data_IF_892872693908
#
_entry.id   IF_892872693908
#
_cell.length_a   1.000
_cell.length_b   1.000
_cell.length_c   1.000
_cell.angle_alpha   90.00
_cell.angle_beta   90.00
_cell.angle_gamma   90.00
#
_symmetry.space_group_name_H-M   'P 1'
#
loop_
_entity.id
_entity.type
_entity.pdbx_description
1 polymer ?
#
# COMPACT_ATOMS: atom_id res chain seq x y z
N UNK A 1 0.02 10.92 7.05
CA UNK A 1 0.42 11.52 5.59
C UNK A 1 -0.08 10.77 4.14
N UNK A 2 -0.15 11.58 3.08
CA UNK A 2 -0.38 11.37 1.94
C UNK A 2 0.38 10.73 1.31
N UNK A 3 0.90 10.22 0.42
CA UNK A 3 1.83 10.08 -0.32
C UNK A 3 1.43 10.11 -1.89
N UNK A 4 1.86 10.82 -2.94
CA UNK A 4 1.96 10.85 -3.98
C UNK A 4 3.75 10.43 -4.86
N UNK A 5 3.35 9.61 -5.72
CA UNK A 5 4.57 8.85 -6.58
C UNK A 5 5.91 8.59 -5.64
N UNK A 6 5.40 8.02 -4.14
CA UNK A 6 5.84 7.66 -3.67
C UNK A 6 6.46 8.33 -2.40
N UNK A 7 6.79 9.65 -2.68
CA UNK A 7 6.68 10.89 -1.97
C UNK A 7 5.95 11.16 -0.83
N UNK A 8 5.91 11.46 0.16
CA UNK A 8 5.51 12.08 1.70
C UNK A 8 4.77 13.58 0.96
N UNK A 9 3.41 14.00 1.59
CA UNK A 9 3.14 15.20 0.88
C UNK A 9 2.94 16.04 1.61
N UNK A 10 3.01 15.85 2.59
CA UNK A 10 2.85 16.99 4.46
C UNK A 10 1.83 16.50 4.73
N UNK A 11 0.98 16.07 3.81
CA UNK A 11 -0.93 16.90 3.94
C UNK A 11 -1.14 15.25 4.81
N UNK A 12 -2.41 15.89 5.78
CA UNK A 12 -2.98 14.79 6.22
C UNK A 12 -4.29 14.20 4.73
N UNK A 13 -5.15 13.28 4.79
CA UNK A 13 -6.03 12.97 3.65
C UNK A 13 -7.38 14.45 4.05
N UNK A 14 -7.55 14.73 4.91
CA UNK A 14 -8.76 15.44 5.31
C UNK A 14 -7.87 16.95 4.83
N UNK A 15 -7.05 17.34 4.21
CA UNK A 15 -6.89 18.55 3.79
C UNK A 15 -6.12 18.05 2.29
N UNK A 16 -7.02 16.83 2.17
CA UNK A 16 -6.68 16.78 0.06
C UNK A 16 -8.21 17.36 -0.52
N UNK A 17 -8.36 17.57 -1.74
CA UNK A 17 -9.51 18.14 -2.10
C UNK A 17 -10.79 16.80 -2.09
N UNK A 18 -11.66 17.16 -2.29
CA UNK A 18 -13.00 16.33 -2.01
C UNK A 18 -12.69 15.26 -3.15
N UNK A 19 -12.63 15.39 -4.03
CA UNK A 19 -12.13 14.93 -5.21
C UNK A 19 -11.01 13.61 -4.98
N UNK A 20 -9.96 14.40 -4.64
CA UNK A 20 -8.55 13.59 -4.44
C UNK A 20 -9.33 12.48 -3.15
N UNK A 21 -10.20 13.05 -1.69
CA UNK A 21 -10.39 12.05 -0.87
C UNK A 21 -11.55 10.74 -1.38
N UNK A 22 -11.61 10.90 -2.39
CA UNK A 22 -13.16 10.09 -3.31
C UNK A 22 -11.97 9.05 -3.69
N UNK A 23 -10.85 9.41 -3.97
CA UNK A 23 -10.07 7.95 -4.09
C UNK A 23 -9.45 7.38 -3.44
N UNK A 24 -8.70 5.91 -3.66
CA UNK A 24 -7.86 5.20 -2.49
C UNK A 24 -6.39 6.15 -2.13
N UNK A 25 -5.95 7.05 -1.01
CA UNK A 25 -5.26 7.75 -1.05
C UNK A 25 -4.30 7.05 -0.53
N UNK A 26 -3.06 6.69 -0.84
CA UNK A 26 -1.80 5.94 -0.31
C UNK A 26 -1.64 6.31 0.91
N UNK A 27 -1.77 5.82 2.43
CA UNK A 27 -1.25 6.86 3.42
C UNK A 27 -0.78 6.71 4.40
N UNK A 28 0.01 7.21 5.34
CA UNK A 28 1.14 6.29 6.59
C UNK A 28 1.93 5.86 6.14
N UNK A 29 2.49 4.70 5.58
CA UNK A 29 3.33 3.89 5.52
C UNK A 29 3.09 3.04 3.69
N UNK A 30 4.28 3.04 3.30
CA UNK A 30 4.20 1.88 2.09
C UNK A 30 5.15 1.07 2.20
N UNK A 31 4.75 -0.38 2.43
CA UNK A 31 5.81 -1.40 2.28
C UNK A 31 5.68 -2.12 1.00
N UNK A 32 6.55 -1.69 -0.17
CA UNK A 32 6.93 -2.86 -1.50
C UNK A 32 7.12 -3.95 -1.30
N UNK A 33 6.00 -4.65 -2.40
CA UNK A 33 6.93 -5.87 -2.26
C UNK A 33 7.04 -6.55 -3.54
N UNK A 34 8.18 -7.40 -3.23
CA UNK A 34 9.16 -8.09 -4.50
C UNK A 34 8.48 -9.52 -4.71
N UNK A 35 8.24 -9.77 -5.67
CA UNK A 35 7.74 -11.75 -5.93
C UNK A 35 8.96 -12.14 -5.78
N UNK A 36 8.71 -13.17 -5.82
CA UNK A 36 10.24 -14.32 -5.03
C UNK A 36 9.91 -15.53 -6.42
N UNK A 37 8.44 -15.51 -6.68
CA UNK A 37 7.91 -16.74 -7.56
C UNK A 37 8.36 -15.93 -9.47
N UNK A 38 8.95 -16.65 -9.93
CA UNK A 38 9.26 -16.95 -11.59
C UNK A 38 7.48 -16.89 -12.32
N UNK A 39 7.07 -16.03 -13.23
CA UNK A 39 5.60 -16.36 -13.57
C UNK A 39 4.71 -16.65 -13.13
N UNK A 40 5.12 -16.41 -11.62
CA UNK A 40 3.17 -15.91 -10.42
C UNK A 40 3.38 -14.54 -10.00
N UNK A 41 4.44 -14.10 -9.76
CA UNK A 41 4.68 -12.97 -9.07
C UNK A 41 5.84 -11.82 -9.16
N UNK A 42 6.77 -12.51 -10.18
CA UNK A 42 8.63 -12.06 -10.92
C UNK A 42 8.13 -12.43 -12.26
N UNK A 43 8.32 -11.01 -13.11
CA UNK A 43 8.95 -11.83 -14.74
C UNK A 43 8.24 -10.89 -15.04
N UNK A 44 8.00 -11.03 -16.76
CA UNK A 44 7.16 -9.79 -17.43
C UNK A 44 5.78 -10.34 -17.58
N UNK A 45 4.91 -9.10 -17.22
CA UNK A 45 3.67 -8.84 -16.74
C UNK A 45 2.87 -9.58 -15.62
N UNK A 46 3.73 -9.98 -14.86
CA UNK A 46 3.62 -10.80 -13.30
C UNK A 46 4.21 -9.73 -11.95
N UNK A 47 5.21 -9.22 -12.22
CA UNK A 47 6.26 -8.75 -11.75
C UNK A 47 5.58 -7.70 -10.33
N UNK A 48 5.08 -7.76 -9.29
CA UNK A 48 4.64 -7.20 -8.27
C UNK A 48 5.81 -6.27 -7.92
N UNK A 49 6.94 -5.72 -8.32
CA UNK A 49 7.92 -5.14 -7.68
C UNK A 49 7.44 -4.06 -9.03
N UNK A 50 7.26 -4.34 -10.36
CA UNK A 50 7.01 -3.21 -11.25
C UNK A 50 5.95 -2.64 -11.78
N UNK A 51 4.63 -3.66 -10.80
CA UNK A 51 3.74 -3.07 -10.77
C UNK A 51 3.23 -2.55 -9.29
N UNK A 52 4.24 -2.06 -8.92
CA UNK A 52 3.53 -1.37 -7.55
C UNK A 52 2.90 -1.79 -6.63
N UNK A 53 2.51 -2.83 -6.46
CA UNK A 53 1.81 -3.33 -5.20
C UNK A 53 2.62 -3.30 -3.68
N UNK A 54 2.40 -2.98 -2.80
CA UNK A 54 2.55 -2.07 -1.48
C UNK A 54 1.39 -2.82 -0.64
N UNK A 55 1.97 -3.37 0.63
CA UNK A 55 1.44 -2.73 1.84
C UNK A 55 0.78 -1.45 2.32
N UNK A 56 0.00 -0.99 2.62
CA UNK A 56 -0.18 0.90 2.96
C UNK A 56 -1.16 1.07 3.96
N UNK A 57 -1.14 1.98 4.44
CA UNK A 57 -2.99 3.07 4.45
C UNK A 57 -3.33 3.66 3.98
N UNK A 58 -4.97 3.52 3.92
CA UNK A 58 -5.88 4.47 3.10
C UNK A 58 -6.39 5.58 4.15
N UNK A 59 -7.03 6.13 3.36
CA UNK A 59 -8.21 7.26 3.48
C UNK A 59 -9.47 7.10 3.95
N UNK A 60 -9.79 5.12 3.59
CA UNK A 60 -11.23 4.90 3.64
C UNK A 60 -10.93 3.50 4.04
N UNK A 61 -10.11 3.76 5.51
CA UNK A 61 -10.44 2.53 6.94
C UNK A 61 -11.59 1.98 7.07
N UNK A 62 -12.81 2.15 6.48
CA UNK A 62 -14.00 2.21 6.99
C UNK A 62 -14.26 0.95 5.80
N UNK A 63 -13.69 0.47 4.76
CA UNK A 63 -13.62 -0.17 3.86
C UNK A 63 -12.92 -1.38 3.96
N UNK A 64 -11.80 -1.19 4.64
CA UNK A 64 -11.11 -2.47 5.24
C UNK A 64 -11.47 -3.78 4.87
N UNK A 65 -11.26 -5.31 4.47
CA UNK A 65 -12.20 -5.84 4.01
C UNK A 65 -12.67 -6.23 3.36
N UNK A 66 -13.38 -5.39 2.09
CA UNK A 66 -13.39 -5.07 0.88
C UNK A 66 -12.61 -5.07 -0.29
N UNK A 67 -12.90 -5.14 -1.62
CA UNK A 67 -12.13 -5.08 -2.71
C UNK A 67 -11.95 -3.80 -2.88
N UNK A 68 -10.88 -3.06 -2.77
CA UNK A 68 -10.24 -1.55 -3.53
C UNK A 68 -9.45 -1.24 -3.93
N UNK A 69 -8.23 -1.80 -3.38
CA UNK A 69 -6.90 -1.31 -3.61
C UNK A 69 -6.57 -1.16 -5.19
N UNK A 70 -6.77 -1.65 -6.14
CA UNK A 70 -6.81 -2.05 -7.34
C UNK A 70 -5.20 -3.43 -7.52
N UNK A 71 -5.14 -3.84 -6.14
CA UNK A 71 -4.09 -5.26 -6.48
C UNK A 71 -3.24 -4.64 -5.33
N UNK A 72 -2.75 -3.83 -4.37
CA UNK A 72 -2.43 -3.90 -3.34
C UNK A 72 -3.01 -4.55 -1.95
N UNK A 73 -2.78 -4.39 -0.99
CA UNK A 73 -2.92 -4.57 0.57
C UNK A 73 -3.10 -3.58 0.98
N UNK A 74 -4.62 -3.43 1.40
CA UNK A 74 -4.70 -2.06 2.50
C UNK A 74 -4.96 -2.34 4.22
N UNK A 75 -4.38 -1.57 4.94
CA UNK A 75 -4.55 -1.55 6.43
C UNK A 75 -5.10 -0.62 6.87
N UNK A 76 -5.53 -0.81 8.18
CA UNK A 76 -5.71 0.26 9.01
C UNK A 76 -4.74 1.51 9.34
N UNK A 77 -4.32 2.33 9.45
CA UNK A 77 -3.28 3.32 9.11
C UNK A 77 -2.65 3.50 10.74
N UNK A 78 -2.96 2.64 11.79
CA UNK A 78 -2.61 2.36 12.85
C UNK A 78 -1.77 1.54 12.48
N UNK A 79 -2.16 0.15 12.33
CA UNK A 79 -2.04 -1.24 12.19
C UNK A 79 -0.46 -1.38 11.03
N UNK A 80 -0.53 -0.55 10.19
CA UNK A 80 0.77 -0.37 9.05
C UNK A 80 1.36 0.44 9.36
N UNK A 81 1.85 1.38 10.41
CA UNK A 81 2.76 1.76 11.06
C UNK A 81 3.30 0.87 11.72
N UNK A 82 2.72 0.32 13.04
CA UNK A 82 2.78 -0.67 14.29
C UNK A 82 3.73 -1.55 12.64
N UNK A 83 3.48 -2.19 11.56
CA UNK A 83 3.70 -3.07 10.67
C UNK A 83 4.95 -2.89 10.55
N UNK A 84 5.09 -1.92 10.04
CA UNK A 84 6.07 -0.88 9.34
C UNK A 84 7.57 -0.57 9.87
N UNK A 85 7.04 -0.56 11.53
CA UNK A 85 8.27 -0.80 12.45
C UNK A 85 9.20 -1.63 13.13
N UNK A 86 7.90 -3.34 12.79
CA UNK A 86 8.34 -4.25 12.89
C UNK A 86 9.12 -5.27 12.12
N UNK A 87 8.68 -4.81 11.29
CA UNK A 87 9.55 -5.47 9.55
C UNK A 87 10.87 -5.01 9.06
N UNK A 88 11.92 -5.68 8.41
CA UNK A 88 13.04 -5.17 8.00
C UNK A 88 12.74 -5.48 6.56
N UNK A 89 13.31 -4.71 5.42
CA UNK A 89 13.76 -5.52 4.14
C UNK A 89 14.70 -6.35 3.95
N UNK A 90 13.91 -7.57 3.04
CA UNK A 90 13.70 -8.97 3.07
C UNK A 90 13.04 -9.75 4.11
N UNK A 91 12.07 -9.59 4.68
CA UNK A 91 11.13 -10.30 5.70
C UNK A 91 10.61 -10.74 4.54
N UNK A 92 9.62 -11.93 4.54
CA UNK A 92 9.16 -12.80 4.11
C UNK A 92 7.50 -12.36 3.73
N UNK A 93 7.04 -11.83 2.72
CA UNK A 93 5.67 -12.20 3.14
C UNK A 93 5.02 -13.05 2.24
N UNK A 94 3.78 -14.08 3.35
CA UNK A 94 3.02 -15.25 2.23
C UNK A 94 1.38 -14.97 1.95
N UNK A 95 1.01 -14.92 0.53
CA UNK A 95 -0.15 -14.57 0.27
C UNK A 95 -0.68 -15.41 -0.15
N UNK A 96 -1.91 -16.08 0.22
CA UNK A 96 -2.62 -17.39 -0.50
C UNK A 96 -4.29 -17.16 -0.99
#
# INVERSE_FOLDING_TARGET
MVFKGRVPTGQKSSECSEEEQARNLITTRIIRLRGLETDKNSGQGCDSYDRYVYIHGTNHEDRIGEPFSGGCVEMLNAEVIELFNAVHEGDLVWVR
#
